data_IF_074611630727
#
_entry.id   IF_074611630727
#
_cell.length_a   1.000
_cell.length_b   1.000
_cell.length_c   1.000
_cell.angle_alpha   90.00
_cell.angle_beta   90.00
_cell.angle_gamma   90.00
#
_symmetry.space_group_name_H-M   'P 1'
#
loop_
_entity.id
_entity.type
_entity.pdbx_description
1 polymer ?
#
# COMPACT_ATOMS: atom_id res chain seq x y z
N UNK A 1 1.33 -7.06 12.71
CA UNK A 1 0.36 -6.36 11.48
C UNK A 1 1.33 -5.92 10.66
N UNK A 2 1.60 -6.76 9.70
CA UNK A 2 2.71 -6.24 8.05
C UNK A 2 1.70 -5.04 7.59
N UNK A 3 2.85 -3.88 7.88
CA UNK A 3 2.81 -2.90 7.01
C UNK A 3 2.83 -2.42 5.48
N UNK A 4 2.08 -2.52 4.87
CA UNK A 4 2.38 -2.62 3.74
C UNK A 4 1.71 -0.60 2.89
N UNK A 5 2.56 0.05 1.81
CA UNK A 5 2.17 1.25 1.52
C UNK A 5 1.85 0.78 -0.31
N UNK A 6 0.96 1.05 -0.35
CA UNK A 6 0.18 0.96 -2.22
C UNK A 6 0.37 2.25 -2.82
N UNK A 7 1.02 2.47 -3.98
CA UNK A 7 1.52 3.75 -4.62
C UNK A 7 0.62 3.89 -6.17
N UNK A 8 -0.26 4.98 -5.99
CA UNK A 8 -1.03 4.30 -7.87
C UNK A 8 -2.06 3.59 -7.80
N UNK A 9 -2.41 3.12 -6.74
CA UNK A 9 -3.51 2.27 -7.04
C UNK A 9 -4.93 2.67 -7.73
N UNK A 10 -4.80 1.69 -8.83
CA UNK A 10 -5.88 1.75 -9.50
C UNK A 10 -7.17 1.19 -8.79
N UNK A 11 -8.90 1.94 -9.31
CA UNK A 11 -9.63 1.59 -8.55
C UNK A 11 -10.41 0.40 -8.79
N UNK A 12 -9.51 -0.51 -9.81
CA UNK A 12 -9.70 -2.03 -10.06
C UNK A 12 -9.36 -2.95 -9.50
N UNK A 13 -7.83 -1.95 -9.02
CA UNK A 13 -7.17 -3.09 -8.01
C UNK A 13 -7.38 -3.13 -6.28
N UNK A 14 -7.98 -1.67 -5.92
CA UNK A 14 -8.58 -1.95 -4.59
C UNK A 14 -9.34 -3.03 -4.22
N UNK A 15 -10.21 -4.07 -5.31
CA UNK A 15 -10.59 -5.39 -4.33
C UNK A 15 -9.79 -6.19 -4.10
N UNK A 16 -8.68 -6.26 -4.75
CA UNK A 16 -7.66 -7.29 -4.45
C UNK A 16 -7.03 -7.42 -3.54
N UNK A 17 -6.43 -5.97 -3.37
CA UNK A 17 -5.38 -5.48 -2.40
C UNK A 17 -6.69 -5.75 -0.46
N UNK A 18 -7.94 -5.28 -0.97
CA UNK A 18 -8.36 -5.78 -0.01
C UNK A 18 -8.96 -7.27 0.80
N UNK A 19 -8.78 -7.96 -0.81
CA UNK A 19 -8.97 -9.41 -0.11
C UNK A 19 -7.41 -9.97 0.50
N UNK A 20 -6.39 -9.54 -0.22
CA UNK A 20 -4.75 -9.62 0.38
C UNK A 20 -4.85 -8.89 1.46
N UNK A 21 -5.14 -8.00 2.38
CA UNK A 21 -5.13 -6.91 3.19
C UNK A 21 -5.89 -8.30 4.59
N UNK A 22 -6.85 -8.70 4.44
CA UNK A 22 -7.72 -9.61 4.70
C UNK A 22 -7.06 -11.18 5.01
N UNK A 23 -6.74 -11.93 3.95
CA UNK A 23 -6.03 -12.65 3.92
C UNK A 23 -4.71 -12.74 4.71
N UNK A 24 -3.87 -12.08 5.03
CA UNK A 24 -2.67 -11.68 5.44
C UNK A 24 -2.34 -10.83 6.39
N UNK A 25 -3.40 -10.49 6.85
CA UNK A 25 -3.48 -9.27 8.23
C UNK A 25 -2.30 -8.42 7.67
N UNK A 26 -2.75 -7.57 6.83
CA UNK A 26 -1.92 -6.51 6.24
C UNK A 26 -2.88 -4.67 6.67
N UNK A 27 -1.85 -4.21 7.04
CA UNK A 27 -2.53 -2.90 6.89
C UNK A 27 -1.77 -1.96 5.81
N UNK A 28 -2.99 -1.73 4.92
CA UNK A 28 -2.77 -1.15 3.88
C UNK A 28 -2.40 0.14 3.79
N UNK A 29 -1.47 0.93 3.44
CA UNK A 29 -1.90 2.57 3.17
C UNK A 29 -2.39 2.72 1.73
N UNK A 30 -2.74 3.51 1.56
CA UNK A 30 -2.95 3.68 -0.01
C UNK A 30 -2.55 5.30 -0.31
N UNK A 31 -1.63 5.57 -1.04
CA UNK A 31 -1.14 6.99 -1.64
C UNK A 31 -1.75 7.16 -3.15
N UNK A 32 -2.28 8.17 -3.34
CA UNK A 32 -2.65 8.65 -4.78
C UNK A 32 -1.66 9.34 -5.72
N UNK A 33 -0.73 8.54 -5.58
CA UNK A 33 0.98 9.42 -6.04
C UNK A 33 1.65 8.79 -6.17
N UNK A 34 2.82 8.96 -7.72
CA UNK A 34 3.76 7.55 -7.89
C UNK A 34 4.75 8.04 -6.68
N UNK A 35 5.93 6.97 -6.89
CA UNK A 35 6.50 6.63 -5.82
C UNK A 35 7.83 7.74 -6.53
N UNK A 36 8.23 7.96 -5.82
CA UNK A 36 8.88 9.76 -6.03
C UNK A 36 9.80 9.70 -4.68
N UNK A 37 10.93 9.97 -4.86
CA UNK A 37 12.21 10.42 -3.54
C UNK A 37 11.31 11.39 -2.72
N UNK A 38 10.32 11.65 -2.79
CA UNK A 38 9.74 12.76 -1.52
C UNK A 38 8.27 12.06 -1.67
N UNK A 39 8.24 11.21 -2.27
CA UNK A 39 6.90 10.46 -1.34
C UNK A 39 7.14 9.49 -0.98
N UNK A 40 8.56 8.64 -1.63
CA UNK A 40 9.47 7.54 -0.82
C UNK A 40 9.45 7.82 0.72
N UNK A 41 9.28 9.17 1.52
CA UNK A 41 9.13 9.21 3.12
C UNK A 41 7.97 8.17 3.70
N UNK A 42 6.61 7.93 2.86
CA UNK A 42 5.56 7.41 3.06
C UNK A 42 5.54 6.05 3.61
N UNK A 43 6.35 5.31 3.00
CA UNK A 43 7.32 3.92 3.08
C UNK A 43 8.03 3.59 4.05
N UNK A 44 8.49 4.67 5.09
CA UNK A 44 9.21 4.52 5.98
C UNK A 44 8.64 3.44 6.97
N UNK A 45 8.95 2.22 7.20
CA UNK A 45 9.03 1.37 8.53
C UNK A 45 7.61 0.25 8.06
N UNK A 46 6.86 0.65 6.36
CA UNK A 46 6.41 -0.45 5.57
C UNK A 46 7.88 -1.78 5.46
N UNK A 47 7.00 -2.89 5.66
CA UNK A 47 7.76 -4.16 5.32
C UNK A 47 7.71 -4.37 3.60
N UNK A 48 8.51 -4.45 2.90
CA UNK A 48 9.01 -5.14 2.08
C UNK A 48 8.18 -6.52 1.30
#
# INVERSE_FOLDING_TARGET
MRKVVAYETRADEFPLFQKFARKFDLDIKYIDDVLTPETAMEAKGAEA
#
